data_IF_273656341690
#
_entry.id   IF_273656341690
#
_cell.length_a   1.000
_cell.length_b   1.000
_cell.length_c   1.000
_cell.angle_alpha   90.00
_cell.angle_beta   90.00
_cell.angle_gamma   90.00
#
_symmetry.space_group_name_H-M   'P 1'
#
loop_
_entity.id
_entity.type
_entity.pdbx_description
1 polymer ?
#
# COMPACT_ATOMS: atom_id res chain seq x y z
N UNK A 1 -2.50 11.81 1.85
CA UNK A 1 -2.85 11.34 0.82
C UNK A 1 -4.30 11.05 0.67
N UNK A 2 -4.37 10.91 -0.08
CA UNK A 2 -6.04 10.67 -0.77
C UNK A 2 -6.93 9.59 -0.36
N UNK A 3 -7.64 9.74 0.45
CA UNK A 3 -8.59 8.44 1.28
C UNK A 3 -9.69 8.19 0.33
N UNK A 4 -10.13 7.51 -0.49
CA UNK A 4 -11.24 6.86 -1.18
C UNK A 4 -12.39 6.91 -0.59
N UNK A 5 -13.64 7.32 -1.31
CA UNK A 5 -15.25 7.95 -1.05
C UNK A 5 -15.42 6.54 -0.13
N UNK A 6 -15.38 5.47 -0.40
CA UNK A 6 -15.80 4.12 0.18
C UNK A 6 -14.90 3.82 1.80
N UNK A 7 -13.77 4.00 1.78
CA UNK A 7 -13.25 4.30 3.09
C UNK A 7 -13.37 5.10 3.90
N UNK A 8 -13.71 6.57 3.05
CA UNK A 8 -14.08 7.62 4.39
C UNK A 8 -15.35 7.33 4.66
N UNK A 9 -16.51 6.78 4.12
CA UNK A 9 -17.66 5.81 4.76
C UNK A 9 -17.71 5.13 6.14
N UNK A 10 -16.76 4.06 5.86
CA UNK A 10 -16.47 3.17 7.03
C UNK A 10 -15.14 4.38 8.27
N UNK A 11 -14.54 5.00 7.67
CA UNK A 11 -13.66 5.51 8.69
C UNK A 11 -14.43 6.77 9.25
N UNK A 12 -15.26 6.75 10.63
CA UNK A 12 -15.47 7.59 11.24
C UNK A 12 -15.13 8.51 11.72
N UNK A 13 -15.33 9.48 11.48
CA UNK A 13 -13.89 10.81 12.09
C UNK A 13 -14.26 11.17 13.37
N UNK A 14 -13.50 10.79 14.50
CA UNK A 14 -13.58 10.97 15.94
C UNK A 14 -13.11 12.48 16.21
N UNK A 15 -12.37 12.05 17.81
CA UNK A 15 -12.04 13.39 18.02
C UNK A 15 -10.52 14.03 17.51
N UNK A 16 -9.89 14.49 17.22
CA UNK A 16 -8.82 15.18 16.08
C UNK A 16 -7.57 14.59 17.45
N UNK A 17 -7.22 14.41 18.24
CA UNK A 17 -6.42 13.60 19.72
C UNK A 17 -6.23 12.11 19.61
N UNK A 18 -7.64 11.36 19.10
CA UNK A 18 -8.31 10.18 19.47
C UNK A 18 -8.00 9.24 18.21
N UNK A 19 -6.87 8.05 18.68
CA UNK A 19 -6.58 7.00 17.24
C UNK A 19 -8.42 6.89 16.68
N UNK A 20 -7.71 6.86 15.19
CA UNK A 20 -9.03 6.45 14.59
C UNK A 20 -9.58 5.51 14.59
N UNK A 21 -8.66 4.20 14.94
CA UNK A 21 -9.62 2.64 14.67
C UNK A 21 -10.12 2.36 15.73
N UNK A 22 -9.37 3.29 17.53
CA UNK A 22 -10.26 2.66 18.47
C UNK A 22 -11.13 3.79 19.24
N UNK A 23 -11.11 5.66 18.56
CA UNK A 23 -11.37 6.28 18.87
C UNK A 23 -11.16 6.50 20.41
N UNK A 24 -9.78 6.33 20.87
CA UNK A 24 -9.10 6.12 22.14
C UNK A 24 -8.26 7.09 21.94
N UNK A 25 -7.35 7.92 23.04
CA UNK A 25 -5.87 9.19 23.56
C UNK A 25 -5.14 8.11 23.09
N UNK A 26 -5.52 6.71 23.53
CA UNK A 26 -4.01 6.41 23.53
C UNK A 26 -4.08 5.01 22.53
N UNK A 27 -2.69 5.02 21.86
CA UNK A 27 -2.26 4.58 20.36
C UNK A 27 -2.15 3.07 20.41
N UNK A 28 -2.77 2.17 19.78
CA UNK A 28 -2.70 0.49 19.52
C UNK A 28 -0.96 0.16 19.82
N UNK A 29 -1.10 -0.87 20.41
CA UNK A 29 0.53 -1.45 20.19
C UNK A 29 0.86 -2.18 18.74
N UNK A 30 2.43 -1.76 18.47
CA UNK A 30 2.92 -1.82 17.07
C UNK A 30 2.83 -3.56 16.26
N UNK A 31 1.99 -4.23 17.25
CA UNK A 31 1.86 -5.60 16.28
C UNK A 31 0.18 -5.82 16.77
N UNK A 32 -0.87 -4.88 16.55
CA UNK A 32 -2.09 -4.75 16.90
C UNK A 32 -2.64 -4.97 15.55
N UNK A 33 -2.07 -4.89 14.32
CA UNK A 33 -2.97 -5.22 12.89
C UNK A 33 -2.12 -6.64 12.49
N UNK A 34 -0.70 -6.66 13.05
CA UNK A 34 -0.34 -7.97 12.83
C UNK A 34 -1.26 -8.71 13.25
N UNK A 35 -1.75 -8.99 14.27
CA UNK A 35 -2.76 -9.83 15.30
C UNK A 35 -4.25 -10.14 14.44
N UNK A 36 -4.67 -9.11 14.26
CA UNK A 36 -5.69 -9.10 14.16
C UNK A 36 -5.75 -9.36 12.46
N UNK A 37 -4.72 -9.42 11.29
CA UNK A 37 -4.58 -10.28 10.18
C UNK A 37 -4.37 -11.15 10.40
N UNK A 38 -4.20 -11.82 11.68
CA UNK A 38 -3.47 -13.13 12.06
C UNK A 38 -4.73 -13.93 12.17
N UNK A 39 -6.10 -13.13 13.19
CA UNK A 39 -6.99 -13.55 13.54
C UNK A 39 -7.89 -13.91 11.91
N UNK A 40 -7.53 -12.90 11.25
CA UNK A 40 -8.36 -12.47 10.15
C UNK A 40 -8.32 -14.07 9.34
N UNK A 41 -7.02 -14.03 8.69
CA UNK A 41 -6.37 -15.27 8.37
C UNK A 41 -7.09 -16.56 8.15
N UNK A 42 -7.27 -16.90 9.47
CA UNK A 42 -7.81 -17.80 10.22
C UNK A 42 -9.26 -17.94 9.60
N UNK A 43 -9.90 -17.65 9.93
CA UNK A 43 -11.24 -17.79 9.34
C UNK A 43 -11.68 -16.99 8.01
N UNK A 44 -10.95 -16.12 7.29
CA UNK A 44 -11.17 -15.76 5.92
C UNK A 44 -10.73 -17.23 5.04
N UNK A 45 -12.25 -17.35 3.73
CA UNK A 45 -11.93 -18.11 2.64
C UNK A 45 -11.04 -17.57 1.71
N UNK A 46 -10.65 -16.21 1.26
CA UNK A 46 -10.43 -15.51 0.36
C UNK A 46 -9.00 -15.11 0.01
N UNK A 47 -8.29 -15.85 1.46
CA UNK A 47 -6.89 -15.71 1.86
C UNK A 47 -6.13 -16.89 1.47
N UNK A 48 -4.82 -16.90 0.52
CA UNK A 48 -4.27 -18.24 0.51
C UNK A 48 -3.41 -18.34 1.20
N UNK A 49 -2.68 -19.33 1.45
CA UNK A 49 -1.66 -19.69 2.79
C UNK A 49 -0.66 -18.82 2.19
N UNK A 50 0.31 -18.25 3.18
CA UNK A 50 1.58 -17.78 3.22
C UNK A 50 0.80 -15.88 2.76
N UNK A 51 -0.15 -15.78 2.17
CA UNK A 51 -0.21 -14.51 2.00
C UNK A 51 0.18 -13.90 3.28
N UNK A 52 0.22 -12.24 3.43
CA UNK A 52 0.46 -11.62 4.34
C UNK A 52 0.11 -10.00 4.36
N UNK A 53 0.00 -9.42 5.48
CA UNK A 53 0.05 -7.59 4.84
C UNK A 53 1.05 -7.24 4.15
N UNK A 54 2.14 -7.94 3.60
CA UNK A 54 3.32 -7.11 2.97
C UNK A 54 3.02 -8.12 1.59
N UNK A 55 2.12 -8.91 1.42
CA UNK A 55 1.72 -9.43 0.07
C UNK A 55 0.63 -8.14 -0.52
N UNK A 56 0.18 -8.00 0.63
CA UNK A 56 -1.51 -7.31 0.25
C UNK A 56 -0.75 -6.29 -0.06
N UNK A 57 0.44 -5.65 0.63
CA UNK A 57 0.90 -4.33 0.22
C UNK A 57 1.85 -4.24 -1.18
N UNK A 58 1.72 -5.15 -1.48
CA UNK A 58 2.41 -5.39 -3.03
C UNK A 58 1.65 -5.09 -3.80
N UNK A 59 0.41 -5.69 -3.91
CA UNK A 59 -0.69 -5.90 -4.55
C UNK A 59 -1.52 -4.78 -4.75
N UNK A 60 -1.39 -3.51 -3.71
CA UNK A 60 -1.70 -2.28 -3.61
C UNK A 60 -0.89 -1.38 -4.52
N UNK A 61 0.40 -1.57 -4.51
CA UNK A 61 1.43 -1.07 -5.15
C UNK A 61 1.96 -1.10 -6.18
N UNK A 62 1.26 -2.74 -7.14
CA UNK A 62 1.04 -2.68 -8.44
C UNK A 62 0.03 -2.28 -9.20
N UNK A 63 -0.70 -2.09 -8.55
CA UNK A 63 -2.50 -1.46 -8.78
C UNK A 63 -2.64 -0.01 -9.08
N UNK A 64 -1.80 0.98 -8.17
CA UNK A 64 -1.49 2.38 -8.32
C UNK A 64 -0.50 2.27 -9.18
N UNK A 65 0.43 1.55 -9.34
CA UNK A 65 1.19 1.68 -11.11
C UNK A 65 0.73 1.67 -12.39
N UNK A 66 -0.22 0.05 -12.29
CA UNK A 66 -0.89 0.16 -13.32
C UNK A 66 -1.92 0.91 -13.90
N UNK A 67 -2.49 1.55 -12.82
CA UNK A 67 -3.68 2.96 -12.93
C UNK A 67 -2.88 4.05 -13.34
N UNK A 68 -1.67 3.62 -13.25
CA UNK A 68 -1.28 5.78 -13.01
C UNK A 68 0.14 5.62 -13.89
N UNK A 69 1.01 4.52 -14.52
CA UNK A 69 2.57 4.69 -15.47
C UNK A 69 3.22 5.46 -14.43
N UNK A 70 3.06 5.54 -12.98
CA UNK A 70 4.29 6.55 -12.50
C UNK A 70 4.90 6.24 -11.06
N UNK A 71 6.08 6.11 -11.40
CA UNK A 71 6.54 5.65 -10.47
C UNK A 71 6.94 6.65 -9.19
N UNK A 72 7.00 8.48 -9.72
CA UNK A 72 6.90 8.88 -8.24
C UNK A 72 5.60 9.41 -7.70
N UNK A 73 4.05 9.17 -8.19
CA UNK A 73 3.11 8.66 -7.36
C UNK A 73 2.90 7.75 -6.37
N UNK A 74 3.61 6.26 -7.64
CA UNK A 74 3.91 5.37 -6.90
C UNK A 74 4.22 5.56 -4.88
N UNK A 75 5.87 6.37 -5.50
CA UNK A 75 6.97 6.48 -4.24
C UNK A 75 5.39 7.41 -3.27
N UNK A 76 5.14 8.58 -3.09
CA UNK A 76 4.47 9.45 -2.52
C UNK A 76 3.19 8.22 -1.72
N UNK A 77 2.61 7.78 -2.90
CA UNK A 77 1.61 6.77 -2.37
C UNK A 77 1.92 5.94 -0.98
N UNK A 78 3.24 5.45 -1.05
CA UNK A 78 3.60 4.30 -0.33
C UNK A 78 4.46 4.92 1.20
N UNK A 79 4.93 6.31 0.73
CA UNK A 79 5.80 7.07 1.53
C UNK A 79 6.76 6.26 1.66
N UNK A 80 7.69 6.40 0.57
CA UNK A 80 8.65 5.73 0.47
C UNK A 80 10.05 6.54 0.03
N UNK A 81 10.87 6.51 0.83
CA UNK A 81 11.98 7.22 0.73
C UNK A 81 13.00 7.41 -0.20
N UNK A 82 12.78 6.61 -0.90
CA UNK A 82 13.27 6.27 -2.38
C UNK A 82 12.61 5.91 -3.29
N UNK A 83 12.53 6.13 -4.85
CA UNK A 83 12.01 5.08 -6.21
C UNK A 83 12.49 3.43 -6.03
N UNK A 84 13.75 3.78 -5.62
CA UNK A 84 14.29 2.33 -5.81
C UNK A 84 13.63 1.61 -4.46
N UNK A 85 13.17 1.80 -3.30
CA UNK A 85 12.71 1.37 -2.49
C UNK A 85 11.01 0.67 -3.27
N UNK A 86 10.51 1.31 -4.01
CA UNK A 86 9.31 1.67 -4.58
C UNK A 86 9.01 0.37 -5.81
N UNK A 87 10.63 0.31 -6.43
CA UNK A 87 10.68 -0.57 -7.58
C UNK A 87 10.84 -2.21 -7.18
N UNK A 88 11.18 -2.46 -5.55
CA UNK A 88 11.13 -3.30 -5.16
C UNK A 88 9.63 -4.16 -5.23
N UNK A 89 8.62 -3.16 -5.30
CA UNK A 89 7.59 -4.12 -4.84
C UNK A 89 7.19 -3.95 -6.58
N UNK A 90 7.10 -3.26 -7.34
CA UNK A 90 7.45 -3.98 -8.83
C UNK A 90 8.21 -4.86 -9.50
N UNK A 91 8.81 -5.85 -9.06
CA UNK A 91 9.51 -6.80 -9.26
C UNK A 91 8.64 -7.76 -9.95
N UNK A 92 8.82 -7.88 -11.39
CA UNK A 92 8.09 -9.17 -11.77
C UNK A 92 6.88 -8.34 -12.79
N UNK A 93 6.70 -7.01 -12.88
CA UNK A 93 6.84 -5.99 -13.79
C UNK A 93 7.47 -5.59 -14.67
N UNK A 94 7.70 -5.71 -16.10
CA UNK A 94 8.30 -5.56 -16.66
C UNK A 94 8.34 -3.90 -16.92
N UNK A 95 8.95 -3.42 -16.22
CA UNK A 95 9.50 -2.11 -16.16
C UNK A 95 10.55 -1.90 -17.44
N UNK A 96 9.86 -0.89 -18.57
CA UNK A 96 10.49 -0.71 -19.52
C UNK A 96 11.84 -0.35 -19.40
N UNK A 97 13.19 -0.85 -20.11
CA UNK A 97 14.29 -0.63 -19.74
C UNK A 97 14.76 0.54 -20.78
N UNK A 98 15.90 1.46 -20.47
CA UNK A 98 16.04 2.38 -21.09
C UNK A 98 16.47 1.96 -22.50
N UNK A 99 15.90 2.33 -23.89
CA UNK A 99 16.59 1.46 -25.09
C UNK A 99 17.75 2.92 -25.61
N UNK A 100 18.26 2.12 -26.65
CA UNK A 100 18.73 3.19 -27.81
C UNK A 100 17.53 3.89 -28.65
N UNK A 101 16.17 3.27 -28.81
CA UNK A 101 15.80 4.03 -29.69
C UNK A 101 14.77 5.10 -28.77
N UNK A 102 14.78 4.94 -27.21
CA UNK A 102 14.00 6.30 -26.21
C UNK A 102 15.13 7.22 -26.71
N UNK A 103 16.56 7.25 -27.07
CA UNK A 103 17.57 8.16 -26.90
C UNK A 103 17.18 9.42 -28.01
N UNK A 104 17.63 11.24 -27.28
CA UNK A 104 17.07 12.29 -28.57
C UNK A 104 18.26 12.24 -29.46
N UNK A 105 17.49 11.84 -30.85
CA UNK A 105 18.15 11.53 -32.06
C UNK A 105 18.57 13.26 -32.50
N UNK A 106 19.73 13.23 -32.60
CA UNK A 106 20.42 14.83 -32.97
C UNK A 106 20.01 14.87 -34.78
#
# INVERSE_FOLDING_TARGET
>A
MPVPKYIRQILVQGDRNNNIFTNSPSPLNKDYFKTLWGRFKKQSKLLEQDQTLCSFRHSGAIEIYKRTGSLTKLQKAMGHSSINVSLTYLRGLEIAELKEEDMPMV
#
